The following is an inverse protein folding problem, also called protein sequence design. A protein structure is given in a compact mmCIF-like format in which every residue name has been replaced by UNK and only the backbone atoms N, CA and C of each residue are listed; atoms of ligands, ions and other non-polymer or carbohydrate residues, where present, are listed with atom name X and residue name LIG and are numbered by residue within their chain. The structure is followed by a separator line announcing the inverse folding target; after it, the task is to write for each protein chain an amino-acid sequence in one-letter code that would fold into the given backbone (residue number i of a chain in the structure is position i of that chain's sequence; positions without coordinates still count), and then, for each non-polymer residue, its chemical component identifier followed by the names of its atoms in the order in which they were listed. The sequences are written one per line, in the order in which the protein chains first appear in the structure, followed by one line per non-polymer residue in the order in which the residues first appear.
data_IF_246204361266
#
_entry.id   IF_246204361266
#
_cell.length_a   1.000
_cell.length_b   1.000
_cell.length_c   1.000
_cell.angle_alpha   90.00
_cell.angle_beta   90.00
_cell.angle_gamma   90.00
#
_symmetry.space_group_name_H-M   'P 1'
#
loop_
_entity.id
_entity.type
_entity.pdbx_description
1 polymer ?
#
# COMPACT_ATOMS: atom_id res chain seq x y z
N UNK A 1 13.97 54.69 43.24
CA UNK A 1 13.71 53.17 42.79
C UNK A 1 12.53 52.90 41.67
N UNK A 2 12.93 52.57 40.45
CA UNK A 2 11.82 52.59 39.82
C UNK A 2 11.82 50.85 39.35
N UNK A 3 11.20 49.73 40.44
CA UNK A 3 10.77 48.66 39.63
C UNK A 3 10.35 48.48 38.19
N UNK A 4 11.03 48.11 37.53
CA UNK A 4 10.73 47.27 36.27
C UNK A 4 9.67 45.72 36.13
N UNK A 5 8.53 46.22 35.62
CA UNK A 5 7.43 44.83 35.60
C UNK A 5 8.43 43.23 34.51
N UNK A 6 8.15 42.70 35.40
CA UNK A 6 8.71 41.51 34.97
C UNK A 6 7.63 40.88 33.64
N UNK A 7 8.62 40.23 32.63
CA UNK A 7 8.31 39.73 31.24
C UNK A 7 7.50 38.56 31.41
N UNK A 8 6.61 37.90 32.09
CA UNK A 8 5.88 36.33 32.37
C UNK A 8 4.58 36.48 32.16
N UNK A 9 3.75 37.74 31.62
CA UNK A 9 2.36 37.99 30.94
C UNK A 9 2.27 38.17 29.50
N UNK A 10 2.69 37.11 28.94
CA UNK A 10 2.10 37.13 27.39
C UNK A 10 2.47 35.90 26.68
N UNK A 11 2.02 34.96 27.39
CA UNK A 11 2.16 33.33 26.75
C UNK A 11 1.10 33.09 27.06
N UNK A 12 -0.21 33.39 27.34
CA UNK A 12 -1.29 32.27 28.34
C UNK A 12 -2.54 32.75 28.03
N UNK A 13 -2.91 33.64 27.28
CA UNK A 13 -4.12 34.41 26.18
C UNK A 13 -4.39 33.92 25.14
N UNK A 14 -4.18 32.39 24.62
CA UNK A 14 -4.73 32.13 23.18
C UNK A 14 -4.91 30.27 23.40
N UNK A 15 -5.71 29.92 24.44
CA UNK A 15 -5.77 28.78 24.23
C UNK A 15 -7.13 28.39 24.94
N UNK A 16 -8.26 29.13 24.46
CA UNK A 16 -9.87 29.08 25.26
C UNK A 16 -10.77 28.94 24.32
N UNK A 17 -11.30 28.07 23.75
CA UNK A 17 -12.69 27.88 22.99
C UNK A 17 -12.77 28.40 21.48
N UNK A 18 -11.82 28.05 20.69
CA UNK A 18 -12.26 27.54 19.30
C UNK A 18 -12.32 25.99 19.08
N UNK A 19 -13.39 25.74 18.21
CA UNK A 19 -13.89 24.51 18.75
C UNK A 19 -12.78 24.40 17.31
N UNK A 20 -12.38 23.42 17.72
CA UNK A 20 -11.52 22.18 16.57
C UNK A 20 -12.29 21.83 15.36
N UNK A 21 -11.72 21.81 14.40
CA UNK A 21 -12.85 21.69 12.92
C UNK A 21 -11.94 20.23 13.12
N UNK A 22 -12.74 18.87 11.91
CA UNK A 22 -12.29 17.82 12.18
C UNK A 22 -11.95 17.70 10.10
N UNK A 23 -10.83 17.24 9.71
CA UNK A 23 -10.52 16.87 8.39
C UNK A 23 -9.85 15.65 8.26
N UNK A 24 -10.00 15.32 6.55
CA UNK A 24 -8.62 14.18 6.38
C UNK A 24 -7.49 14.56 5.51
N UNK A 25 -6.57 14.02 5.76
CA UNK A 25 -5.25 14.54 5.39
C UNK A 25 -5.38 13.36 4.00
N UNK A 26 -4.99 14.34 3.02
CA UNK A 26 -5.34 13.78 1.49
C UNK A 26 -3.58 14.12 0.76
N UNK A 27 -2.92 14.90 1.30
CA UNK A 27 -1.49 14.77 0.88
C UNK A 27 -0.85 14.81 2.31
N UNK A 28 0.68 14.76 2.21
CA UNK A 28 1.87 14.73 3.08
C UNK A 28 3.00 15.02 1.92
N UNK A 29 3.71 16.21 2.53
CA UNK A 29 4.93 16.99 1.80
C UNK A 29 5.80 17.23 2.90
N UNK A 30 6.48 16.36 3.24
CA UNK A 30 7.58 16.67 4.43
C UNK A 30 7.00 17.44 5.59
N UNK A 31 6.79 18.43 5.75
CA UNK A 31 6.49 19.25 6.70
C UNK A 31 4.91 19.83 7.04
N UNK A 32 4.45 19.64 6.20
CA UNK A 32 3.23 20.11 5.73
C UNK A 32 2.45 18.67 4.99
N UNK A 33 1.22 18.93 5.75
CA UNK A 33 0.03 17.91 5.18
C UNK A 33 -1.26 18.71 4.43
N UNK A 34 -1.93 18.31 3.74
CA UNK A 34 -2.78 19.00 3.23
C UNK A 34 -4.07 18.19 3.35
N UNK A 35 -5.16 18.88 4.46
CA UNK A 35 -6.04 18.51 5.06
C UNK A 35 -7.25 18.87 3.94
N UNK A 36 -8.31 18.20 3.63
CA UNK A 36 -9.73 18.13 2.86
C UNK A 36 -10.65 18.46 4.21
N UNK A 37 -11.68 19.54 4.36
CA UNK A 37 -12.58 19.38 5.19
C UNK A 37 -13.86 18.67 4.45
N UNK A 38 -14.81 19.08 5.41
CA UNK A 38 -16.15 18.30 5.18
C UNK A 38 -16.54 18.89 3.78
N UNK A 39 -16.78 20.11 3.31
CA UNK A 39 -17.41 20.55 2.46
C UNK A 39 -15.85 20.66 1.04
N UNK A 40 -15.02 19.60 1.39
CA UNK A 40 -14.40 19.23 0.48
C UNK A 40 -13.43 20.32 -0.25
N UNK A 41 -13.41 21.63 0.81
CA UNK A 41 -11.83 22.33 0.19
C UNK A 41 -10.61 21.70 1.50
N UNK A 42 -9.45 22.11 0.62
CA UNK A 42 -8.32 21.93 1.04
C UNK A 42 -7.35 22.70 1.47
N UNK A 43 -7.00 22.64 2.93
CA UNK A 43 -6.22 23.40 3.72
C UNK A 43 -4.47 23.34 3.85
N UNK A 44 -3.88 23.42 3.72
CA UNK A 44 -2.29 23.70 4.21
C UNK A 44 -2.51 23.67 5.55
N UNK A 45 -2.24 22.39 6.72
CA UNK A 45 -1.74 22.33 7.58
C UNK A 45 -0.52 21.70 7.74
N UNK A 46 -0.14 22.42 9.15
CA UNK A 46 1.23 21.70 9.94
C UNK A 46 0.81 21.47 11.16
N UNK A 47 1.59 20.20 11.94
CA UNK A 47 1.57 19.31 12.98
C UNK A 47 2.25 19.83 13.97
N UNK A 48 1.24 19.92 15.31
CA UNK A 48 1.86 21.03 16.39
C UNK A 48 2.62 19.49 16.72
N UNK A 49 4.18 20.32 16.89
CA UNK A 49 5.36 20.01 17.55
C UNK A 49 6.21 18.86 16.64
N UNK A 50 7.50 18.98 17.29
CA UNK A 50 8.48 17.55 16.50
C UNK A 50 7.89 16.16 15.67
N UNK A 51 6.76 15.21 17.42
CA UNK A 51 6.71 14.10 17.14
C UNK A 51 5.19 13.87 16.41
N UNK A 52 4.79 14.81 15.96
CA UNK A 52 3.07 14.50 15.18
C UNK A 52 3.52 13.98 13.79
N UNK A 53 3.24 12.97 13.39
CA UNK A 53 3.87 12.66 11.84
C UNK A 53 2.42 12.35 11.66
N UNK A 54 1.74 13.23 10.61
CA UNK A 54 0.57 13.07 9.96
C UNK A 54 0.67 12.02 9.16
N UNK A 55 -0.11 11.51 8.07
CA UNK A 55 0.25 10.51 7.18
C UNK A 55 -1.08 10.71 6.46
N UNK A 56 -1.18 10.34 5.24
CA UNK A 56 -2.25 10.06 4.40
C UNK A 56 -3.62 9.25 4.38
N UNK A 57 -4.71 9.83 4.67
CA UNK A 57 -5.52 8.93 5.12
C UNK A 57 -5.87 9.27 6.72
N UNK A 58 -5.48 10.01 7.57
CA UNK A 58 -5.80 10.20 8.95
C UNK A 58 -6.55 11.26 9.29
N UNK A 59 -7.41 11.01 9.97
CA UNK A 59 -8.80 11.84 10.56
C UNK A 59 -8.03 12.67 11.20
N UNK A 60 -8.07 14.10 11.53
CA UNK A 60 -7.61 15.04 12.61
C UNK A 60 -8.34 15.91 13.16
N UNK A 61 -7.80 16.49 13.91
CA UNK A 61 -8.72 17.71 14.27
C UNK A 61 -7.11 19.17 14.29
N UNK A 62 -8.27 20.02 13.98
CA UNK A 62 -7.31 20.94 13.36
C UNK A 62 -8.07 22.40 13.51
N UNK A 63 -6.89 23.11 13.97
CA UNK A 63 -7.64 24.69 14.11
C UNK A 63 -6.83 25.27 12.71
N UNK A 64 -8.22 26.43 12.04
CA UNK A 64 -7.90 27.21 11.31
C UNK A 64 -6.71 28.61 11.94
N UNK A 65 -5.93 28.93 10.91
CA UNK A 65 -5.14 30.27 11.34
C UNK A 65 -5.51 30.84 9.82
N UNK A 66 -4.55 32.41 9.80
CA UNK A 66 -5.08 33.56 9.00
C UNK A 66 -4.49 32.77 7.03
N UNK A 67 -3.55 32.15 7.31
CA UNK A 67 -2.97 31.27 5.99
C UNK A 67 -2.96 30.00 6.06
N UNK A 68 -3.07 29.27 6.74
CA UNK A 68 -2.66 27.86 7.32
C UNK A 68 -2.97 27.40 8.04
N UNK A 69 -3.44 25.87 8.68
CA UNK A 69 -4.16 25.52 10.00
C UNK A 69 -3.13 24.46 10.67
N UNK A 70 -3.09 24.26 12.08
CA UNK A 70 -2.08 23.46 12.54
C UNK A 70 -2.98 22.36 13.07
N UNK A 71 -2.74 21.50 12.95
CA UNK A 71 -3.02 19.98 13.33
C UNK A 71 -2.33 19.86 14.86
N UNK A 72 -4.07 19.70 15.59
CA UNK A 72 -3.54 20.04 16.99
C UNK A 72 -4.00 18.21 17.17
N UNK A 73 -4.57 17.35 16.85
CA UNK A 73 -4.51 15.85 17.23
C UNK A 73 -4.50 15.07 16.25
N UNK A 74 -4.22 14.13 16.09
CA UNK A 74 -4.91 12.65 15.32
C UNK A 74 -5.71 12.07 15.56
N UNK A 75 -6.83 11.05 14.81
CA UNK A 75 -7.46 10.77 15.55
C UNK A 75 -6.92 9.28 15.63
N UNK A 76 -7.04 7.97 16.41
CA UNK A 76 -7.37 6.75 16.72
C UNK A 76 -6.98 6.11 15.33
N UNK A 77 -6.29 5.48 14.80
CA UNK A 77 -6.32 5.14 13.63
C UNK A 77 -6.61 3.62 13.53
N UNK A 78 -7.17 2.86 12.74
CA UNK A 78 -7.62 1.72 12.33
C UNK A 78 -6.20 0.77 12.48
N UNK A 79 -5.77 0.89 11.30
CA UNK A 79 -4.09 0.55 10.75
C UNK A 79 -3.53 1.40 10.14
N UNK A 80 -2.47 0.94 9.92
CA UNK A 80 -1.12 2.09 9.70
C UNK A 80 -0.04 1.16 8.75
N UNK A 81 -0.39 1.38 7.38
CA UNK A 81 0.42 0.73 6.44
C UNK A 81 2.04 1.21 6.17
N UNK A 82 2.80 0.53 6.39
CA UNK A 82 4.23 1.03 6.98
C UNK A 82 5.22 -0.06 6.66
N UNK A 83 6.50 0.70 6.03
CA UNK A 83 7.75 0.02 6.01
C UNK A 83 8.55 0.23 6.80
N UNK A 84 9.56 -0.22 7.73
CA UNK A 84 10.64 -0.30 8.75
C UNK A 84 11.84 -1.29 7.70
N UNK A 85 12.94 -0.29 7.65
CA UNK A 85 14.09 -0.49 7.40
C UNK A 85 15.37 -0.28 8.52
N UNK A 86 16.60 -0.95 8.37
CA UNK A 86 17.26 -0.69 9.84
C UNK A 86 17.38 0.66 10.17
N UNK A 87 17.07 1.70 9.65
CA UNK A 87 17.54 3.21 10.23
C UNK A 87 16.01 4.15 10.20
N UNK A 88 15.05 3.89 9.33
CA UNK A 88 14.12 4.42 8.47
C UNK A 88 12.78 3.79 8.82
N UNK A 89 11.76 4.48 9.10
CA UNK A 89 10.46 4.34 9.28
C UNK A 89 9.68 4.81 8.28
N UNK A 90 9.25 4.68 6.96
CA UNK A 90 8.08 5.18 6.00
C UNK A 90 6.82 4.46 6.52
N UNK A 91 6.22 5.23 6.53
CA UNK A 91 4.63 5.46 6.62
C UNK A 91 4.23 5.85 5.33
N UNK A 92 2.62 5.15 4.22
CA UNK A 92 2.43 5.74 3.55
C UNK A 92 1.18 5.77 3.62
N UNK A 93 0.05 5.06 4.39
CA UNK A 93 -1.12 5.95 4.32
C UNK A 93 -2.03 5.08 5.84
N UNK A 94 -2.97 5.80 6.06
CA UNK A 94 -3.53 4.80 7.60
C UNK A 94 -5.26 5.12 7.00
N UNK A 95 -5.73 3.99 8.12
CA UNK A 95 -7.08 4.11 8.03
C UNK A 95 -7.61 3.05 6.45
N UNK A 96 -6.98 2.02 5.71
CA UNK A 96 -6.94 1.37 4.43
C UNK A 96 -8.02 0.40 5.22
N UNK A 97 -8.72 0.42 3.87
CA UNK A 97 -9.54 -1.15 3.57
C UNK A 97 -8.74 -2.30 3.35
N UNK A 98 -8.07 -1.67 2.25
CA UNK A 98 -7.16 -2.76 0.88
C UNK A 98 -5.83 -2.27 0.77
N UNK A 99 -4.93 -2.84 0.09
CA UNK A 99 -4.20 -2.88 -0.40
C UNK A 99 -3.98 -3.06 -1.83
N UNK A 100 -3.74 -2.79 -2.77
CA UNK A 100 -3.56 -3.40 -3.84
C UNK A 100 -2.23 -3.45 -4.77
N UNK A 101 -1.90 -4.53 -4.78
CA UNK A 101 -0.05 -4.87 -4.95
C UNK A 101 -0.23 -5.22 -6.61
N UNK A 102 -0.07 -3.94 -7.43
CA UNK A 102 -0.55 -3.89 -9.31
C UNK A 102 1.37 -4.20 -9.64
N UNK A 103 1.49 -5.68 -9.90
CA UNK A 103 2.70 -6.24 -10.55
C UNK A 103 2.47 -6.08 -11.95
N UNK A 104 3.01 -6.02 -12.69
CA UNK A 104 3.00 -6.61 -14.44
C UNK A 104 3.82 -7.85 -14.90
N UNK A 105 3.25 -8.51 -16.18
CA UNK A 105 3.94 -9.62 -17.18
C UNK A 105 5.78 -8.76 -17.36
N UNK A 106 5.91 -7.63 -17.47
CA UNK A 106 6.93 -7.14 -17.78
C UNK A 106 7.13 -5.36 -17.67
N UNK A 107 7.70 -5.20 -16.88
CA UNK A 107 8.96 -5.48 -16.26
C UNK A 107 8.43 -6.91 -14.99
N UNK A 108 9.63 -8.15 -15.00
CA UNK A 108 9.05 -8.94 -14.30
C UNK A 108 9.29 -8.84 -12.89
N UNK A 109 7.93 -9.23 -12.18
CA UNK A 109 7.88 -8.82 -10.41
C UNK A 109 8.69 -9.89 -9.71
N UNK A 110 9.36 -9.61 -8.60
CA UNK A 110 10.17 -9.90 -7.66
C UNK A 110 8.77 -10.45 -6.74
N UNK A 111 9.01 -12.14 -6.71
CA UNK A 111 8.37 -12.60 -5.50
C UNK A 111 8.54 -12.19 -4.33
N UNK A 112 9.58 -11.89 -3.68
CA UNK A 112 10.52 -11.17 -2.21
C UNK A 112 9.83 -10.18 -2.00
N UNK A 113 9.58 -9.36 -3.38
CA UNK A 113 9.22 -8.42 -2.67
C UNK A 113 7.64 -8.26 -2.71
N UNK A 114 6.83 -9.11 -3.24
CA UNK A 114 5.64 -9.40 -3.42
C UNK A 114 5.36 -9.77 -1.75
N UNK A 115 5.92 -10.84 -1.74
CA UNK A 115 5.79 -11.78 0.14
C UNK A 115 5.96 -10.33 1.12
N UNK A 116 7.08 -9.45 0.64
CA UNK A 116 7.51 -8.39 2.15
C UNK A 116 6.21 -7.95 1.75
N UNK A 117 5.41 -7.18 1.07
CA UNK A 117 4.13 -6.72 0.65
C UNK A 117 2.97 -7.10 1.38
N UNK A 118 3.09 -8.34 1.08
CA UNK A 118 1.37 -9.31 1.68
C UNK A 118 1.56 -9.40 2.88
N UNK A 119 3.79 -10.09 3.56
CA UNK A 119 3.36 -9.66 4.97
C UNK A 119 3.00 -8.63 6.10
N UNK A 120 3.79 -7.11 5.40
CA UNK A 120 3.23 -6.35 5.92
C UNK A 120 1.14 -5.38 5.92
N UNK A 121 0.67 -6.25 4.97
CA UNK A 121 -0.72 -6.24 4.55
C UNK A 121 -1.36 -7.27 6.00
N UNK A 122 -0.66 -8.19 6.07
CA UNK A 122 -1.52 -9.41 7.02
C UNK A 122 -0.97 -8.89 8.50
N UNK A 123 0.31 -7.98 8.61
CA UNK A 123 0.50 -7.47 10.22
C UNK A 123 -0.56 -6.41 10.49
N UNK A 124 -0.59 -5.51 9.60
CA UNK A 124 -1.58 -4.69 10.41
C UNK A 124 -3.51 -4.66 9.81
N UNK A 125 -3.67 -6.07 9.32
CA UNK A 125 -5.00 -6.61 9.22
C UNK A 125 -5.50 -5.80 7.94
N UNK A 126 -4.48 -5.24 6.43
CA UNK A 126 -5.18 -4.55 5.86
C UNK A 126 -5.68 -6.04 4.89
N UNK A 127 -6.85 -5.95 3.82
CA UNK A 127 -6.89 -7.14 2.52
C UNK A 127 -5.94 -6.60 1.83
N UNK A 128 -5.01 -7.39 1.40
CA UNK A 128 -4.35 -7.24 -0.01
C UNK A 128 -4.83 -7.51 -1.23
N UNK A 129 -4.64 -6.94 -2.34
CA UNK A 129 -5.59 -7.73 -3.41
C UNK A 129 -4.02 -7.95 -4.51
N UNK A 130 -3.86 -8.39 -5.36
CA UNK A 130 -2.64 -8.55 -6.17
C UNK A 130 -3.23 -8.34 -7.88
N UNK A 131 -3.12 -7.43 -8.50
CA UNK A 131 -3.03 -7.48 -9.78
C UNK A 131 -1.68 -7.75 -10.73
N UNK A 132 -1.76 -8.28 -11.65
CA UNK A 132 -0.63 -8.77 -12.50
C UNK A 132 -1.45 -7.83 -13.64
N UNK A 133 -0.91 -6.97 -14.42
CA UNK A 133 -0.91 -6.25 -15.24
C UNK A 133 -0.13 -6.42 -16.41
N UNK A 134 -0.71 -5.99 -18.17
CA UNK A 134 -0.10 -6.32 -19.12
C UNK A 134 -0.39 -7.60 -19.89
N UNK A 135 -2.02 -8.59 -19.08
CA UNK A 135 -2.48 -9.11 -20.00
C UNK A 135 -2.48 -9.69 -20.82
N UNK A 136 -1.96 -8.55 -22.38
CA UNK A 136 -2.03 -8.48 -23.77
C UNK A 136 -0.38 -9.11 -23.98
N UNK A 137 0.13 -9.38 -23.01
CA UNK A 137 1.62 -10.18 -23.55
C UNK A 137 1.99 -11.32 -23.90
N UNK A 138 0.79 -12.09 -23.79
CA UNK A 138 0.72 -13.48 -24.67
C UNK A 138 1.40 -14.68 -23.26
N UNK A 139 2.49 -14.92 -23.79
CA UNK A 139 3.46 -16.05 -23.29
C UNK A 139 3.86 -15.42 -22.24
N UNK A 140 4.54 -14.32 -21.44
CA UNK A 140 5.21 -13.57 -20.56
C UNK A 140 4.02 -13.96 -19.22
N UNK A 141 2.67 -13.08 -19.56
CA UNK A 141 1.67 -12.82 -19.10
C UNK A 141 1.49 -14.22 -18.48
N UNK A 142 1.35 -15.53 -19.07
CA UNK A 142 1.20 -16.88 -18.79
C UNK A 142 1.63 -17.21 -18.24
N UNK A 143 3.27 -16.70 -17.79
CA UNK A 143 4.25 -17.32 -17.07
C UNK A 143 4.06 -17.02 -15.77
N UNK A 144 4.27 -15.67 -15.73
CA UNK A 144 3.99 -14.78 -14.78
C UNK A 144 2.27 -15.61 -13.97
N UNK A 145 1.06 -15.87 -15.13
CA UNK A 145 0.20 -16.09 -13.76
C UNK A 145 0.75 -17.29 -13.27
N UNK A 146 1.08 -18.17 -14.10
CA UNK A 146 1.89 -19.64 -13.58
C UNK A 146 2.36 -19.41 -12.21
N UNK A 147 3.27 -18.20 -12.08
CA UNK A 147 4.20 -18.13 -10.68
C UNK A 147 3.08 -17.38 -9.38
N UNK A 148 2.17 -17.36 -9.87
CA UNK A 148 0.66 -16.73 -8.85
C UNK A 148 0.12 -17.69 -8.37
N UNK A 149 -0.08 -18.68 -8.96
CA UNK A 149 -1.00 -20.37 -8.53
C UNK A 149 -0.99 -20.28 -7.16
N UNK A 150 0.34 -20.35 -6.42
CA UNK A 150 0.66 -20.33 -4.89
C UNK A 150 -0.48 -19.38 -4.07
N UNK A 151 -0.46 -18.52 -4.45
CA UNK A 151 -0.82 -17.16 -4.20
C UNK A 151 -1.98 -17.23 -4.69
N UNK A 152 -3.00 -18.13 -4.95
CA UNK A 152 -4.34 -17.92 -5.62
C UNK A 152 -4.69 -19.21 -4.28
N UNK A 153 -3.86 -20.10 -4.68
CA UNK A 153 -3.96 -21.44 -3.66
C UNK A 153 -3.86 -21.06 -1.95
N UNK A 154 -3.18 -19.89 -1.49
CA UNK A 154 -3.48 -19.11 -0.09
C UNK A 154 -4.74 -18.39 0.12
N UNK A 155 -5.33 -18.43 -0.58
CA UNK A 155 -6.50 -17.53 -0.61
C UNK A 155 -6.45 -16.16 -1.03
N UNK A 156 -5.53 -15.62 -1.79
CA UNK A 156 -5.46 -14.26 -2.27
C UNK A 156 -6.17 -13.55 -3.40
N UNK A 157 -7.07 -12.87 -3.32
CA UNK A 157 -7.45 -12.37 -4.79
C UNK A 157 -6.36 -11.89 -5.28
N UNK A 158 -6.35 -12.88 -7.12
CA UNK A 158 -5.33 -12.46 -7.84
C UNK A 158 -6.38 -12.10 -9.02
N UNK A 159 -6.08 -10.93 -9.89
CA UNK A 159 -6.49 -10.84 -10.88
C UNK A 159 -5.52 -9.74 -12.04
N UNK A 160 -6.46 -10.30 -13.35
CA UNK A 160 -5.44 -10.39 -14.78
C UNK A 160 -6.14 -8.50 -15.25
N UNK A 161 -4.91 -7.83 -15.35
CA UNK A 161 -5.13 -6.34 -15.98
C UNK A 161 -4.76 -6.38 -17.50
N UNK A 162 -5.13 -5.41 -18.13
CA UNK A 162 -4.77 -5.09 -19.38
C UNK A 162 -4.87 -3.23 -19.38
N UNK A 163 -4.20 -2.62 -18.60
CA UNK A 163 -4.72 -0.96 -18.32
C UNK A 163 -4.50 -0.53 -19.37
N UNK A 164 -3.91 -1.46 -20.73
CA UNK A 164 -3.42 -0.66 -22.20
C UNK A 164 -4.67 -0.51 -23.19
N UNK A 165 -4.72 -2.28 -22.83
CA UNK A 165 -6.39 -2.54 -23.86
C UNK A 165 -7.72 -1.32 -23.05
N UNK A 166 -8.12 -1.09 -21.58
CA UNK A 166 -8.75 -0.26 -21.31
C UNK A 166 -8.96 0.60 -21.29
N UNK A 167 -7.19 1.23 -21.43
CA UNK A 167 -7.15 2.94 -21.69
C UNK A 167 -7.68 3.35 -23.44
N UNK A 168 -7.15 2.42 -24.59
CA UNK A 168 -7.78 2.49 -25.67
C UNK A 168 -9.01 2.74 -26.10
N UNK A 169 -9.41 1.36 -25.03
CA UNK A 169 -11.35 1.52 -25.40
C UNK A 169 -11.86 2.54 -24.89
N UNK A 170 -11.61 3.16 -23.90
CA UNK A 170 -11.72 4.82 -23.25
C UNK A 170 -11.66 5.72 -24.04
N UNK A 171 -10.31 5.81 -25.19
CA UNK A 171 -10.03 6.92 -25.90
C UNK A 171 -10.47 6.63 -27.46
N UNK A 172 -10.75 5.58 -27.85
CA UNK A 172 -11.30 5.11 -29.03
C UNK A 172 -12.31 4.11 -29.22
N UNK A 173 -13.40 4.55 -28.56
CA UNK A 173 -14.82 3.65 -28.14
C UNK A 173 -15.56 3.48 -29.22
N UNK A 174 -15.20 3.79 -30.60
CA UNK A 174 -15.60 3.47 -31.99
C UNK A 174 -14.56 2.18 -32.85
N UNK A 175 -13.87 1.87 -32.12
CA UNK A 175 -12.80 1.18 -32.83
C UNK A 175 -12.97 -0.18 -31.93
N UNK A 176 -13.15 -1.41 -33.03
CA UNK A 176 -13.14 -3.01 -32.31
C UNK A 176 -12.24 -3.39 -32.03
N UNK A 177 -11.41 -2.72 -31.17
CA UNK A 177 -9.95 -3.85 -30.49
C UNK A 177 -10.37 -4.46 -29.64
N UNK A 178 -10.51 -5.68 -29.88
CA UNK A 178 -10.55 -6.76 -29.28
C UNK A 178 -9.65 -6.73 -27.93
N UNK A 179 -10.85 -6.63 -27.05
CA UNK A 179 -10.10 -7.00 -25.28
C UNK A 179 -10.13 -8.10 -24.86
N UNK A 180 -9.34 -8.72 -24.98
CA UNK A 180 -9.30 -10.32 -24.20
C UNK A 180 -10.84 -10.32 -23.03
N UNK A 181 -11.33 -11.34 -23.01
CA UNK A 181 -12.24 -11.75 -22.06
C UNK A 181 -11.84 -11.86 -20.59
N UNK A 182 -10.50 -12.46 -20.88
CA UNK A 182 -10.15 -12.15 -19.15
C UNK A 182 -9.52 -10.57 -18.85
N UNK A 183 -9.00 -10.38 -19.96
CA UNK A 183 -8.78 -8.94 -19.44
C UNK A 183 -10.35 -7.78 -18.65
N UNK A 184 -11.09 -8.08 -19.70
CA UNK A 184 -12.55 -7.47 -19.06
C UNK A 184 -12.89 -7.78 -17.79
N UNK A 185 -13.22 -9.03 -17.76
CA UNK A 185 -13.48 -10.04 -16.51
C UNK A 185 -12.58 -9.10 -15.37
N UNK A 186 -11.40 -9.10 -15.52
CA UNK A 186 -10.15 -8.49 -14.44
C UNK A 186 -10.67 -6.97 -14.08
N UNK A 187 -11.10 -6.21 -15.34
CA UNK A 187 -11.29 -4.70 -14.91
C UNK A 187 -12.51 -4.58 -14.48
N UNK A 188 -13.69 -5.49 -14.49
CA UNK A 188 -15.19 -5.68 -13.86
C UNK A 188 -14.84 -5.99 -12.83
N UNK A 189 -13.92 -6.72 -11.91
CA UNK A 189 -13.60 -7.40 -10.46
C UNK A 189 -13.06 -6.28 -9.91
N UNK A 190 -12.04 -5.61 -10.89
CA UNK A 190 -11.32 -4.37 -10.13
C UNK A 190 -11.88 -3.38 -9.67
N UNK A 191 -12.88 -2.94 -10.57
CA UNK A 191 -14.10 -2.24 -10.51
C UNK A 191 -14.97 -2.29 -9.03
N UNK A 192 -15.14 -3.61 -8.77
CA UNK A 192 -15.78 -4.18 -8.06
C UNK A 192 -15.68 -4.20 -6.48
N UNK A 193 -14.11 -4.36 -6.66
CA UNK A 193 -12.87 -4.19 -5.31
C UNK A 193 -13.20 -2.99 -4.73
N UNK A 194 -12.77 -1.77 -5.83
CA UNK A 194 -12.47 -0.79 -5.12
C UNK A 194 -13.59 0.31 -5.16
N UNK A 195 -14.93 -0.32 -5.45
CA UNK A 195 -16.21 0.39 -4.95
C UNK A 195 -16.26 0.42 -3.35
N UNK A 196 -16.67 1.88 -3.11
CA UNK A 196 -16.61 1.63 -1.37
C UNK A 196 -15.80 1.68 -0.87
N UNK A 197 -14.34 1.54 -1.07
CA UNK A 197 -13.12 1.28 -0.54
C UNK A 197 -11.74 2.24 -0.80
N UNK A 198 -11.02 2.25 0.78
CA UNK A 198 -9.74 3.25 1.04
C UNK A 198 -8.92 2.46 0.09
N UNK A 199 -8.32 2.47 -0.36
CA UNK A 199 -7.30 1.39 -1.05
C UNK A 199 -5.99 2.22 -1.45
N UNK A 200 -5.19 1.49 -0.81
CA UNK A 200 -3.48 2.03 -1.39
C UNK A 200 -2.66 1.37 -2.65
N UNK A 201 -2.48 1.81 -3.39
CA UNK A 201 -2.45 1.27 -4.65
C UNK A 201 -0.10 1.25 -4.58
N UNK A 202 -0.26 0.08 -4.48
CA UNK A 202 1.62 -0.10 -4.31
C UNK A 202 2.18 -0.60 -5.66
N UNK A 203 2.97 -0.64 -5.88
CA UNK A 203 3.86 -1.97 -7.01
C UNK A 203 5.45 -0.90 -7.79
N UNK A 204 6.00 -2.05 -8.37
CA UNK A 204 7.41 -1.51 -9.23
C UNK A 204 6.91 -0.51 -9.82
N UNK A 205 7.92 0.28 -10.66
CA UNK A 205 8.34 0.97 -11.45
C UNK A 205 7.41 0.40 -12.37
N UNK A 206 6.67 0.91 -13.73
CA UNK A 206 6.63 -0.02 -14.81
C UNK A 206 5.67 -0.95 -14.82
N UNK A 207 4.87 -1.30 -13.79
CA UNK A 207 3.72 -1.91 -13.51
C UNK A 207 2.32 -1.37 -14.10
N UNK A 208 2.42 -0.02 -14.02
CA UNK A 208 1.13 0.50 -14.26
C UNK A 208 0.14 1.12 -13.46
N UNK A 209 0.99 1.67 -12.59
CA UNK A 209 -0.11 2.71 -11.16
C UNK A 209 0.02 3.78 -12.03
N UNK A 210 0.25 4.85 -12.06
CA UNK A 210 0.18 5.78 -13.06
C UNK A 210 -0.94 5.58 -14.04
N UNK A 211 -0.95 4.78 -14.86
CA UNK A 211 -2.03 4.39 -16.10
C UNK A 211 -3.31 4.02 -15.43
N UNK A 212 -3.15 3.31 -14.26
CA UNK A 212 -4.49 3.13 -13.53
C UNK A 212 -4.64 3.95 -12.89
N UNK A 213 -4.38 4.95 -12.08
CA UNK A 213 -4.58 6.24 -11.27
C UNK A 213 -5.72 7.49 -12.44
N UNK A 214 -4.99 7.58 -13.63
CA UNK A 214 -5.20 8.45 -14.97
C UNK A 214 -6.33 7.99 -15.33
N UNK A 215 -6.78 6.21 -15.76
CA UNK A 215 -8.22 5.89 -16.40
C UNK A 215 -8.93 5.91 -14.95
N UNK A 216 -8.92 5.84 -13.57
CA UNK A 216 -9.96 5.93 -12.77
C UNK A 216 -9.89 7.28 -12.40
N UNK A 217 -8.92 8.21 -12.68
CA UNK A 217 -9.36 9.50 -11.59
C UNK A 217 -8.78 10.47 -12.63
N UNK A 218 -9.95 11.22 -13.90
CA UNK A 218 -9.53 11.87 -14.90
C UNK A 218 -9.08 13.62 -14.09
N UNK A 219 -7.78 14.06 -14.55
CA UNK A 219 -7.09 14.97 -14.35
C UNK A 219 -6.60 14.62 -12.69
N UNK A 220 -5.82 13.64 -12.55
CA UNK A 220 -5.21 13.34 -11.34
C UNK A 220 -3.70 13.66 -11.92
N UNK A 221 -2.96 13.69 -13.54
CA UNK A 221 -2.19 14.24 -14.06
C UNK A 221 -0.83 13.73 -13.84
N UNK A 222 -0.89 12.40 -13.51
CA UNK A 222 0.47 11.59 -12.70
C UNK A 222 0.67 10.91 -13.94
N UNK A 223 2.25 11.65 -13.40
CA UNK A 223 3.29 11.32 -15.23
C UNK A 223 3.53 9.80 -14.90
N UNK A 224 3.39 9.13 -16.38
CA UNK A 224 3.49 8.08 -16.63
C UNK A 224 4.81 7.64 -17.00
N UNK A 225 5.79 6.66 -17.15
CA UNK A 225 6.69 6.10 -17.21
C UNK A 225 7.51 6.02 -18.42
N UNK A 226 6.37 6.37 -19.79
CA UNK A 226 6.65 6.59 -21.05
C UNK A 226 7.28 8.15 -20.98
N UNK A 227 6.71 8.73 -20.34
CA UNK A 227 6.55 10.65 -20.12
C UNK A 227 8.19 10.48 -19.76
N UNK A 228 8.44 10.27 -18.08
CA UNK A 228 9.22 10.23 -17.43
C UNK A 228 10.80 9.94 -18.51
N UNK A 229 10.82 8.68 -19.66
CA UNK A 229 11.78 8.00 -20.18
C UNK A 229 12.01 9.61 -21.28
N UNK A 230 11.11 9.99 -21.85
CA UNK A 230 11.56 10.90 -22.78
C UNK A 230 11.72 12.44 -22.22
N UNK A 231 11.91 12.75 -20.98
CA UNK A 231 11.94 13.32 -20.27
C UNK A 231 13.58 14.04 -20.25
N UNK A 232 14.09 13.02 -19.66
CA UNK A 232 15.46 12.35 -19.73
C UNK A 232 16.27 13.28 -18.09
N UNK A 233 15.13 13.70 -17.65
CA UNK A 233 15.00 14.41 -15.99
C UNK A 233 15.11 12.98 -14.85
N UNK A 234 16.16 12.55 -14.77
CA UNK A 234 16.41 11.83 -13.57
C UNK A 234 15.91 12.09 -12.19
N UNK A 235 14.74 13.13 -12.02
CA UNK A 235 14.05 12.93 -10.79
C UNK A 235 13.04 13.21 -10.23
N UNK A 236 11.80 12.62 -11.25
CA UNK A 236 10.75 12.88 -11.28
C UNK A 236 10.14 11.76 -10.90
N UNK A 237 10.50 10.82 -9.65
CA UNK A 237 9.89 9.83 -8.79
C UNK A 237 8.58 10.44 -8.03
N UNK A 238 7.55 10.11 -7.72
CA UNK A 238 6.42 10.41 -7.24
C UNK A 238 7.14 10.85 -5.90
N UNK A 239 7.94 11.46 -4.69
CA UNK A 239 7.87 11.81 -3.92
C UNK A 239 7.06 11.92 -2.37
N UNK A 240 5.40 11.94 -3.24
CA UNK A 240 4.35 12.41 -1.94
C UNK A 240 3.28 11.20 -2.18
N UNK A 241 2.74 10.70 -1.33
CA UNK A 241 1.88 9.96 -1.01
C UNK A 241 0.73 11.04 -1.45
N UNK A 242 -0.68 10.44 -1.99
CA UNK A 242 -1.17 11.32 -2.28
C UNK A 242 -2.72 10.82 -2.36
N UNK A 243 -4.13 11.02 -1.80
CA UNK A 243 -5.29 10.45 -1.71
C UNK A 243 -6.10 11.42 -3.34
N UNK A 244 -7.19 10.40 -4.03
CA UNK A 244 -7.81 10.74 -4.94
C UNK A 244 -9.12 10.21 -4.58
N UNK A 245 -10.07 10.82 -4.62
CA UNK A 245 -11.69 10.77 -4.78
C UNK A 245 -11.83 9.91 -6.03
N UNK A 246 -12.29 8.94 -6.26
CA UNK A 246 -12.89 8.09 -7.60
C UNK A 246 -14.40 7.84 -8.00
N UNK A 247 -14.78 8.99 -8.65
CA UNK A 247 -16.41 9.53 -8.59
C UNK A 247 -17.05 8.36 -9.49
N UNK A 248 -16.05 7.86 -10.88
CA UNK A 248 -16.29 7.60 -11.79
C UNK A 248 -17.10 6.17 -11.18
N UNK A 249 -16.64 5.24 -10.16
CA UNK A 249 -17.07 4.49 -9.54
C UNK A 249 -18.25 4.57 -8.52
N UNK A 250 -19.31 4.02 -8.95
CA UNK A 250 -20.74 3.84 -8.18
C UNK A 250 -20.57 3.20 -6.81
N UNK A 251 -20.71 3.80 -5.71
CA UNK A 251 -20.44 3.06 -4.49
C UNK A 251 -22.06 2.62 -4.34
N UNK A 252 -22.27 0.94 -4.26
CA UNK A 252 -23.55 0.94 -3.01
C UNK A 252 -23.87 1.10 -1.91
N UNK A 253 -22.67 1.55 -1.44
CA UNK A 253 -22.71 1.98 0.07
C UNK A 253 -22.63 4.11 0.69
N UNK A 254 -22.41 4.21 1.08
CA UNK A 254 -22.41 5.53 1.58
C UNK A 254 -20.90 5.67 1.95
N UNK A 255 -19.79 5.27 1.58
CA UNK A 255 -18.47 5.57 1.90
C UNK A 255 -17.78 5.79 0.56
N UNK A 256 -17.50 6.68 0.31
CA UNK A 256 -16.84 7.29 -1.46
C UNK A 256 -15.36 6.29 -1.66
N UNK A 257 -15.91 5.73 -2.55
CA UNK A 257 -14.31 5.32 -3.64
C UNK A 257 -13.30 5.89 -3.16
N UNK A 258 -11.63 5.57 -2.69
CA UNK A 258 -10.67 6.39 -2.64
C UNK A 258 -10.04 5.55 -3.29
N UNK A 259 -8.71 6.29 -4.00
CA UNK A 259 -7.35 5.43 -4.19
C UNK A 259 -6.35 6.63 -3.74
N UNK A 260 -5.15 5.55 -2.95
CA UNK A 260 -4.35 6.61 -2.72
C UNK A 260 -2.44 5.55 -3.50
N UNK A 261 -2.57 6.89 -4.20
CA UNK A 261 -1.08 6.58 -4.85
C UNK A 261 0.28 6.89 -4.18
N UNK A 262 1.22 6.48 -3.63
CA UNK A 262 2.79 6.19 -3.04
C UNK A 262 3.64 5.35 -3.21
N UNK A 263 4.98 6.23 -3.45
CA UNK A 263 6.07 6.17 -4.01
C UNK A 263 6.70 5.12 -3.29
N UNK A 264 7.19 4.16 -3.79
CA UNK A 264 9.23 3.57 -3.21
C UNK A 264 8.34 2.03 -2.71
N UNK A 265 8.30 1.17 -3.76
CA UNK A 265 8.10 -0.17 -3.45
C UNK A 265 9.26 -0.74 -3.47
N UNK A 266 10.23 -0.64 -3.81
CA UNK A 266 11.47 -1.20 -4.38
C UNK A 266 11.82 -1.82 -3.20
N UNK A 267 12.29 -0.52 -1.90
CA UNK A 267 12.91 -1.55 -0.91
C UNK A 267 11.79 -1.60 0.39
N UNK A 268 11.46 -3.04 0.38
CA UNK A 268 10.20 -3.07 1.36
C UNK A 268 11.11 -3.62 2.58
N UNK A 269 11.57 -3.15 3.55
CA UNK A 269 11.99 -3.38 4.48
C UNK A 269 10.68 -4.07 6.12
N UNK A 270 11.00 -4.99 6.62
CA UNK A 270 10.17 -5.55 7.83
C UNK A 270 11.26 -5.62 8.58
N UNK A 271 11.69 -4.64 9.32
CA UNK A 271 12.24 -4.97 10.21
C UNK A 271 11.63 -4.70 12.07
N UNK A 272 10.16 -4.03 11.63
CA UNK A 272 9.07 -4.57 12.63
C UNK A 272 8.47 -5.59 13.06
N UNK A 273 8.57 -6.60 12.30
CA UNK A 273 8.16 -8.04 12.48
C UNK A 273 9.16 -8.79 12.94
N UNK A 274 8.73 -9.73 14.36
CA UNK A 274 10.09 -10.36 14.81
C UNK A 274 9.82 -11.49 13.95
N UNK A 275 10.95 -12.63 13.84
CA UNK A 275 11.53 -13.59 13.52
C UNK A 275 10.22 -14.48 13.68
N UNK A 276 10.04 -14.95 14.99
CA UNK A 276 9.20 -15.63 15.77
C UNK A 276 7.36 -15.27 15.20
N UNK A 277 6.82 -14.05 14.55
CA UNK A 277 5.73 -13.90 14.01
C UNK A 277 5.97 -14.19 12.61
N UNK A 278 7.11 -14.35 11.77
CA UNK A 278 6.97 -14.65 10.64
C UNK A 278 6.05 -15.21 9.89
N UNK A 279 6.11 -16.98 10.75
CA UNK A 279 5.12 -18.12 10.39
C UNK A 279 3.75 -17.42 10.42
N UNK A 280 3.81 -16.56 11.03
CA UNK A 280 1.49 -16.59 11.01
C UNK A 280 1.07 -15.56 9.91
N UNK A 281 2.31 -14.51 9.25
CA UNK A 281 2.24 -13.91 8.44
C UNK A 281 2.07 -14.22 7.02
N UNK A 282 2.21 -15.49 7.02
CA UNK A 282 2.40 -16.30 6.16
C UNK A 282 1.59 -17.22 5.56
N UNK A 283 0.43 -17.42 5.13
CA UNK A 283 -0.52 -18.12 5.02
C UNK A 283 -0.67 -20.04 4.91
N UNK A 284 0.57 -20.25 3.97
CA UNK A 284 0.89 -21.48 3.60
C UNK A 284 2.34 -22.07 4.23
N UNK A 285 3.09 -21.20 5.10
CA UNK A 285 3.26 -21.56 6.50
C UNK A 285 3.03 -22.16 7.63
N UNK A 286 1.91 -20.68 7.73
CA UNK A 286 1.05 -20.98 9.05
C UNK A 286 -0.13 -22.32 8.86
N UNK A 287 -0.68 -22.44 7.96
CA UNK A 287 -1.58 -23.80 7.92
C UNK A 287 -0.81 -25.06 8.21
N UNK A 288 0.39 -25.13 8.38
CA UNK A 288 1.27 -26.42 8.43
C UNK A 288 1.97 -26.24 9.98
N UNK A 289 2.26 -24.73 10.26
CA UNK A 289 2.97 -24.35 11.51
C UNK A 289 2.73 -25.32 12.96
N UNK A 290 1.09 -25.74 13.10
CA UNK A 290 0.58 -26.12 14.06
C UNK A 290 0.75 -27.73 14.05
N UNK A 291 1.46 -28.35 12.89
CA UNK A 291 1.81 -30.04 12.62
C UNK A 291 3.06 -30.17 13.36
N UNK A 292 4.26 -29.05 13.56
CA UNK A 292 5.32 -29.52 14.32
C UNK A 292 5.26 -30.02 15.14
N UNK A 293 6.05 -31.00 15.23
CA UNK A 293 6.69 -31.70 16.64
C UNK A 293 7.25 -30.45 18.18
N UNK A 294 7.57 -29.59 17.88
CA UNK A 294 8.29 -28.36 18.70
C UNK A 294 7.72 -27.38 18.63
N UNK A 295 6.90 -26.92 19.78
CA UNK A 295 6.41 -25.94 19.68
C UNK A 295 6.77 -24.37 19.50
N UNK A 296 8.48 -24.38 19.46
CA UNK A 296 9.69 -23.31 18.74
C UNK A 296 9.95 -23.32 17.59
N UNK A 297 9.32 -24.07 16.76
CA UNK A 297 9.85 -24.41 15.36
C UNK A 297 10.22 -23.69 14.72
N UNK A 298 11.43 -23.39 14.14
CA UNK A 298 11.96 -21.92 12.70
C UNK A 298 11.34 -22.32 11.93
N UNK A 299 10.89 -23.74 11.26
CA UNK A 299 10.70 -24.15 10.00
C UNK A 299 11.86 -24.40 9.12
N UNK A 300 12.95 -24.13 9.91
CA UNK A 300 13.96 -24.01 9.00
C UNK A 300 14.89 -25.33 8.42
N UNK A 301 15.09 -26.07 9.61
CA UNK A 301 15.66 -28.03 9.64
C UNK A 301 15.46 -28.19 10.58
N UNK A 302 14.57 -28.15 11.82
CA UNK A 302 14.38 -29.01 12.64
C UNK A 302 13.44 -30.48 12.27
N UNK A 303 13.46 -31.21 13.12
CA UNK A 303 13.26 -32.84 12.35
C UNK A 303 11.94 -32.78 13.24
N UNK A 304 10.72 -33.27 12.07
CA UNK A 304 9.51 -33.28 12.32
C UNK A 304 8.24 -31.85 12.09
N UNK A 305 8.97 -31.26 11.22
CA UNK A 305 8.90 -29.80 11.25
C UNK A 305 7.41 -29.98 10.16
N UNK A 306 6.13 -29.92 10.34
CA UNK A 306 4.99 -29.89 9.22
C UNK A 306 5.59 -29.10 8.28
N UNK A 307 5.72 -27.93 8.38
CA UNK A 307 6.23 -27.26 7.26
C UNK A 307 6.82 -28.03 6.18
N UNK A 308 8.21 -28.51 6.44
CA UNK A 308 9.12 -29.04 6.07
C UNK A 308 8.42 -30.25 5.21
N UNK A 309 7.67 -30.85 6.12
CA UNK A 309 7.35 -32.42 5.26
C UNK A 309 6.30 -31.67 3.87
N UNK A 310 5.95 -30.59 3.86
CA UNK A 310 5.11 -30.14 3.06
C UNK A 310 5.98 -29.40 1.46
N UNK A 311 6.96 -29.18 2.11
CA UNK A 311 7.73 -29.08 0.96
C UNK A 311 8.05 -29.62 0.04
N UNK A 312 8.58 -30.96 1.12
CA UNK A 312 9.46 -31.89 0.48
C UNK A 312 8.02 -32.92 -0.51
N UNK A 313 6.92 -32.65 0.10
CA UNK A 313 5.93 -33.34 -0.88
C UNK A 313 5.12 -32.57 -1.84
N UNK A 314 6.11 -31.56 -2.89
CA UNK A 314 5.94 -30.87 -4.43
C UNK A 314 4.22 -31.26 -4.94
N UNK A 315 4.21 -32.36 -5.21
CA UNK A 315 2.67 -32.81 -5.50
C UNK A 315 2.08 -32.78 -5.49
N UNK A 316 1.74 -32.80 -3.56
CA UNK A 316 0.55 -32.76 -2.70
C UNK A 316 -0.28 -31.50 -3.17
N UNK A 317 -1.91 -31.64 -2.65
CA UNK A 317 -2.79 -30.17 -2.66
C UNK A 317 -2.07 -29.74 -1.48
N UNK A 318 -1.62 -28.38 -1.40
CA UNK A 318 -1.56 -27.77 -0.33
C UNK A 318 -0.33 -27.38 0.53
N UNK A 319 0.91 -27.98 -1.10
CA UNK A 319 2.14 -28.33 -0.68
C UNK A 319 2.72 -26.83 -0.82
N UNK A 320 3.74 -26.73 -0.11
CA UNK A 320 4.64 -25.36 0.17
C UNK A 320 5.66 -25.12 -1.10
N UNK A 321 5.88 -25.07 -2.38
CA UNK A 321 6.79 -24.53 -3.24
C UNK A 321 8.30 -24.61 -2.67
N UNK A 322 9.20 -25.20 -3.00
CA UNK A 322 10.33 -24.81 -2.73
C UNK A 322 10.62 -23.38 -2.25
N UNK A 323 10.61 -22.25 -3.69
CA UNK A 323 10.66 -21.19 -3.66
C UNK A 323 10.08 -20.48 -2.42
N UNK A 324 9.04 -20.94 -2.26
CA UNK A 324 8.14 -19.60 -1.01
C UNK A 324 8.95 -20.58 -0.13
N UNK A 325 9.27 -21.57 0.58
CA UNK A 325 10.02 -21.95 1.94
C UNK A 325 11.18 -20.83 1.65
N UNK A 326 12.11 -20.96 0.74
CA UNK A 326 13.25 -20.12 0.51
C UNK A 326 12.69 -18.95 0.39
N UNK A 327 12.13 -17.76 0.30
CA UNK A 327 11.76 -16.97 0.77
C UNK A 327 11.24 -16.39 2.41
N UNK A 328 10.74 -17.77 2.68
CA UNK A 328 10.70 -17.79 4.24
C UNK A 328 12.25 -17.99 4.78
N UNK A 329 13.32 -18.86 4.40
CA UNK A 329 14.28 -18.72 5.04
C UNK A 329 14.95 -17.30 5.18
N UNK A 330 15.05 -16.76 4.49
CA UNK A 330 15.96 -15.92 3.65
C UNK A 330 15.28 -14.42 4.38
N UNK A 331 13.92 -14.21 4.93
CA UNK A 331 13.49 -12.80 5.89
C UNK A 331 13.54 -13.58 6.74
N UNK A 332 13.42 -14.66 7.42
CA UNK A 332 13.85 -15.62 9.18
C UNK A 332 14.85 -14.82 9.53
N UNK A 333 16.44 -15.22 8.18
CA UNK A 333 17.66 -14.69 8.35
C UNK A 333 17.65 -13.13 8.46
N UNK A 334 17.40 -12.49 7.97
CA UNK A 334 17.48 -10.92 7.72
C UNK A 334 16.98 -11.14 8.69
N UNK A 335 15.86 -11.36 9.39
CA UNK A 335 14.87 -10.78 10.66
C UNK A 335 15.48 -10.50 11.75
N UNK A 336 16.25 -12.51 11.62
CA UNK A 336 17.00 -12.43 12.84
C UNK A 336 18.76 -12.03 13.38
N UNK A 337 18.74 -11.60 12.29
CA UNK A 337 20.35 -10.71 12.46
C UNK A 337 20.24 -9.29 12.73
N UNK A 338 20.18 -9.72 14.34
CA UNK A 338 20.35 -8.46 15.52
C UNK A 338 21.21 -7.36 14.99
N UNK A 339 21.15 -6.50 14.32
CA UNK A 339 22.56 -5.56 14.28
C UNK A 339 22.29 -4.91 15.71
N UNK A 340 23.86 -4.75 16.40
CA UNK A 340 24.28 -3.99 17.45
C UNK A 340 25.02 -2.66 17.26
#
# INVERSE_FOLDING_TARGET
MKRTPTKVAKAQALTDGAALNTGLVVGSHGRHCVVETADGQRVICHPRGKKSQSVVGDRVRWQAATDEGTIEQVETRRNLFYRQDEIRTKSFAANLDQVLILIAAEPEFSETQLTRALIAAEAEQIRPIIALNKSDLGALFEASWQRLAPYRAMGYTVIPLSLKQAQQQLDHPDTNHPVSSLAQEGQAQLLALLSGQTTLVLGPSGSGKSTLINALVPGAQVVTGEISQALNSGKHTTTTTTWYWVDRIASATAQRTALIDSPGFQEFGLHHIAPAQLAQLMPDIKAHAQECRFYNCTHLHEPGCGVLAQVESESTPGAISARRHRIYQQLFEELGQQRW
#
